data_IF_588337609142
#
_entry.id   IF_588337609142
#
_cell.length_a   1.000
_cell.length_b   1.000
_cell.length_c   1.000
_cell.angle_alpha   90.00
_cell.angle_beta   90.00
_cell.angle_gamma   90.00
#
_symmetry.space_group_name_H-M   'P 1'
#
loop_
_entity.id
_entity.type
_entity.pdbx_description
1 polymer ?
#
# COMPACT_ATOMS: atom_id res chain seq x y z
N UNK A 1 21.09 -13.16 -23.50
CA UNK A 1 19.61 -13.63 -22.71
C UNK A 1 19.78 -14.00 -21.36
N UNK A 2 19.00 -13.26 -20.25
CA UNK A 2 18.89 -13.91 -19.14
C UNK A 2 17.52 -14.44 -18.72
N UNK A 3 17.36 -15.19 -18.09
CA UNK A 3 15.79 -15.41 -17.51
C UNK A 3 16.10 -15.58 -15.88
N UNK A 4 14.75 -14.86 -15.15
CA UNK A 4 14.63 -14.74 -13.74
C UNK A 4 13.38 -15.05 -13.82
N UNK A 5 13.41 -16.31 -12.43
CA UNK A 5 11.88 -16.73 -12.00
C UNK A 5 12.03 -16.55 -10.64
N UNK A 6 10.93 -15.67 -10.24
CA UNK A 6 10.63 -15.29 -8.75
C UNK A 6 9.69 -15.42 -8.57
N UNK A 7 9.76 -16.68 -7.49
CA UNK A 7 8.54 -17.04 -6.52
C UNK A 7 7.97 -16.22 -5.44
N UNK A 8 6.82 -16.44 -5.59
CA UNK A 8 5.96 -15.61 -4.82
C UNK A 8 6.24 -15.54 -3.46
N UNK A 9 6.93 -16.53 -2.76
CA UNK A 9 7.83 -16.47 -1.53
C UNK A 9 8.83 -15.34 -1.22
N UNK A 10 9.04 -14.41 -2.82
CA UNK A 10 10.34 -13.93 -2.22
C UNK A 10 9.41 -12.23 -1.70
N UNK A 11 8.09 -12.00 -2.10
CA UNK A 11 6.96 -10.63 -2.09
C UNK A 11 6.45 -11.26 -0.31
N UNK A 12 6.21 -12.59 -0.31
CA UNK A 12 5.84 -12.97 1.07
C UNK A 12 6.76 -12.61 2.20
N UNK A 13 7.93 -13.03 2.15
CA UNK A 13 9.09 -13.18 2.83
C UNK A 13 9.23 -11.61 2.97
N UNK A 14 9.06 -10.26 1.93
CA UNK A 14 9.10 -8.92 2.26
C UNK A 14 7.93 -8.39 3.00
N UNK A 15 6.92 -8.85 2.98
CA UNK A 15 5.54 -8.88 3.81
C UNK A 15 5.72 -9.40 4.88
N UNK A 16 6.30 -10.36 5.07
CA UNK A 16 6.36 -10.97 6.63
C UNK A 16 6.81 -10.08 7.14
N UNK A 17 8.48 -9.35 7.10
CA UNK A 17 9.44 -9.00 7.40
C UNK A 17 8.43 -7.38 7.55
N UNK A 18 8.14 -6.63 6.67
CA UNK A 18 7.57 -5.61 6.63
C UNK A 18 6.46 -5.65 7.73
N UNK A 19 5.31 -6.67 8.43
CA UNK A 19 4.32 -6.58 9.21
C UNK A 19 5.31 -6.12 10.40
N UNK A 20 6.18 -7.22 10.85
CA UNK A 20 7.29 -7.36 12.06
C UNK A 20 7.66 -5.90 12.31
N UNK A 21 7.93 -5.30 11.48
CA UNK A 21 8.61 -3.68 11.66
C UNK A 21 7.73 -2.74 11.56
N UNK A 22 6.64 -2.97 11.38
CA UNK A 22 5.22 -2.25 11.26
C UNK A 22 5.39 -0.88 10.28
N UNK A 23 5.58 -1.74 9.04
CA UNK A 23 5.77 -0.75 8.10
C UNK A 23 4.34 -0.65 7.21
N UNK A 24 3.32 -1.44 7.49
CA UNK A 24 2.06 -1.51 7.23
C UNK A 24 1.18 -0.53 7.93
N UNK A 25 1.60 -0.26 9.24
CA UNK A 25 1.03 0.67 10.60
C UNK A 25 1.35 1.63 9.26
N UNK A 26 -0.51 2.58 9.39
CA UNK A 26 -0.18 4.20 8.93
C UNK A 26 -1.41 4.66 9.90
N UNK A 27 -1.18 5.93 10.47
CA UNK A 27 -1.60 6.94 10.88
C UNK A 27 -2.20 8.26 9.74
N UNK A 28 -3.52 8.10 10.02
CA UNK A 28 -4.09 9.12 8.96
C UNK A 28 -4.98 10.16 10.24
N UNK A 29 -4.61 11.01 10.21
CA UNK A 29 -4.83 12.46 10.97
C UNK A 29 -5.38 13.62 9.99
N UNK A 30 -5.42 15.14 10.34
CA UNK A 30 -5.73 16.20 9.84
C UNK A 30 -4.43 16.25 9.10
N UNK A 31 -3.21 16.59 9.50
CA UNK A 31 -2.05 16.54 8.68
C UNK A 31 -1.91 15.68 7.47
N UNK A 32 -2.29 14.40 7.52
CA UNK A 32 -2.32 13.72 6.43
C UNK A 32 -2.46 14.42 5.31
N UNK A 33 -2.16 14.64 3.89
CA UNK A 33 -2.28 15.36 2.58
C UNK A 33 -3.59 14.12 2.30
N UNK A 34 -4.27 15.19 1.25
CA UNK A 34 -5.74 14.17 0.92
C UNK A 34 -6.66 14.07 1.89
N UNK A 35 -6.46 13.54 3.25
CA UNK A 35 -7.29 13.04 4.17
C UNK A 35 -7.73 14.10 5.16
N UNK A 36 -6.77 14.86 5.62
CA UNK A 36 -6.83 16.00 6.53
C UNK A 36 -8.20 16.98 7.00
N UNK A 37 -8.27 17.49 5.34
CA UNK A 37 -9.81 17.57 5.43
C UNK A 37 -11.00 17.26 5.95
N UNK A 38 -10.38 15.63 5.90
CA UNK A 38 -12.24 15.45 6.30
C UNK A 38 -12.30 14.33 7.57
N UNK A 39 -10.90 14.26 8.19
CA UNK A 39 -10.70 14.09 9.64
C UNK A 39 -11.36 14.46 10.53
N UNK A 40 -12.36 14.76 10.75
CA UNK A 40 -13.57 15.69 11.64
C UNK A 40 -14.99 14.89 11.83
N UNK A 41 -15.63 14.80 12.93
CA UNK A 41 -16.78 14.34 13.07
C UNK A 41 -17.91 15.54 12.42
N UNK A 42 -17.81 16.45 12.56
CA UNK A 42 -18.99 17.51 11.60
C UNK A 42 -17.98 18.66 10.57
N UNK A 43 -18.51 19.15 9.90
CA UNK A 43 -18.38 19.63 8.86
C UNK A 43 -19.35 20.51 8.87
N UNK A 44 -18.70 22.67 8.70
CA UNK A 44 -19.47 23.58 8.76
C UNK A 44 -19.06 24.13 7.51
N UNK A 45 -20.18 24.89 7.14
CA UNK A 45 -20.28 25.15 5.44
C UNK A 45 -19.36 26.90 5.81
N UNK A 46 -19.07 27.02 6.75
CA UNK A 46 -17.48 28.12 7.35
C UNK A 46 -16.26 27.38 6.82
N UNK A 47 -16.03 25.80 7.12
CA UNK A 47 -15.00 24.88 6.74
C UNK A 47 -14.51 24.29 5.54
N UNK A 48 -15.45 25.32 4.77
CA UNK A 48 -15.12 25.34 3.32
C UNK A 48 -14.76 23.67 2.99
N UNK A 49 -15.27 22.68 3.35
CA UNK A 49 -14.96 20.98 3.52
C UNK A 49 -17.16 20.67 3.47
N UNK A 50 -17.24 20.15 2.93
CA UNK A 50 -18.67 19.56 1.94
C UNK A 50 -19.08 18.26 2.81
N UNK A 51 -17.46 17.41 2.65
CA UNK A 51 -17.63 15.84 3.67
C UNK A 51 -16.57 15.92 5.10
N UNK A 52 -17.56 15.28 5.66
CA UNK A 52 -16.56 14.54 7.09
C UNK A 52 -16.68 12.95 6.96
N UNK A 53 -15.38 12.94 8.06
CA UNK A 53 -15.45 11.55 8.70
C UNK A 53 -17.30 10.88 9.49
N UNK A 54 -17.49 11.79 10.12
CA UNK A 54 -18.57 11.86 10.76
C UNK A 54 -20.00 11.88 10.12
N UNK A 55 -20.05 11.57 8.75
CA UNK A 55 -20.92 11.63 7.67
C UNK A 55 -21.00 10.50 7.28
N UNK A 56 -20.03 9.44 7.60
CA UNK A 56 -19.97 8.02 7.40
C UNK A 56 -20.29 7.50 8.23
N UNK A 57 -20.00 8.22 9.44
CA UNK A 57 -20.38 7.19 10.79
C UNK A 57 -21.46 8.33 11.71
N UNK A 58 -22.73 8.44 11.35
CA UNK A 58 -23.51 9.11 12.04
C UNK A 58 -23.52 8.94 13.49
N UNK A 59 -23.56 7.98 13.90
CA UNK A 59 -23.39 7.21 15.80
C UNK A 59 -22.03 8.04 16.11
N UNK A 60 -21.20 7.94 15.42
CA UNK A 60 -20.16 8.55 15.92
C UNK A 60 -19.94 9.91 16.39
N UNK A 61 -20.65 10.60 14.84
CA UNK A 61 -20.68 12.45 15.11
C UNK A 61 -21.81 12.58 16.01
N UNK A 62 -22.85 12.13 16.52
CA UNK A 62 -23.89 12.04 17.63
C UNK A 62 -23.40 12.12 18.74
N UNK A 63 -22.18 11.05 19.28
CA UNK A 63 -21.88 10.97 20.35
C UNK A 63 -20.83 11.80 20.45
N UNK A 64 -20.02 12.28 19.79
CA UNK A 64 -18.93 12.86 19.89
C UNK A 64 -18.51 14.24 18.80
N UNK A 65 -19.47 14.99 18.80
CA UNK A 65 -19.70 16.50 17.73
C UNK A 65 -18.92 17.31 17.78
N UNK A 66 -17.90 18.15 16.53
CA UNK A 66 -16.97 19.08 16.65
C UNK A 66 -15.76 18.69 17.38
N UNK A 67 -15.49 17.53 16.68
CA UNK A 67 -13.88 16.54 17.02
C UNK A 67 -13.08 15.99 16.18
N UNK A 68 -11.63 16.64 16.20
CA UNK A 68 -10.86 15.97 15.35
C UNK A 68 -10.77 15.03 15.11
N UNK A 69 -10.02 13.77 14.35
CA UNK A 69 -10.27 12.45 14.95
C UNK A 69 -8.83 11.98 14.16
N UNK A 70 -7.92 10.78 14.61
CA UNK A 70 -6.81 10.04 14.06
C UNK A 70 -7.50 8.84 14.00
N UNK A 71 -7.09 8.35 12.64
CA UNK A 71 -7.15 6.41 12.81
C UNK A 71 -6.15 5.93 12.36
N UNK A 72 -5.31 5.10 13.31
CA UNK A 72 -4.85 4.35 13.22
C UNK A 72 -5.14 2.65 13.18
N UNK A 73 -3.96 2.83 11.44
CA UNK A 73 -4.24 1.31 10.76
C UNK A 73 -3.07 0.50 11.55
N UNK A 74 -3.40 -0.77 11.78
CA UNK A 74 -2.23 -1.88 12.15
C UNK A 74 -2.52 -3.14 11.28
N UNK A 75 -1.65 -3.54 10.54
CA UNK A 75 -2.09 -5.12 10.30
C UNK A 75 -1.98 -6.29 11.10
N UNK A 76 -2.91 -7.35 11.21
CA UNK A 76 -3.18 -8.16 12.18
C UNK A 76 -2.08 -9.09 11.95
N UNK A 77 -2.18 -9.60 10.68
CA UNK A 77 -1.15 -10.41 10.21
C UNK A 77 -0.37 -9.94 9.01
N UNK A 78 0.91 -10.78 8.60
CA UNK A 78 1.54 -10.45 7.29
C UNK A 78 0.54 -10.41 5.88
N UNK A 79 1.05 -9.34 5.50
CA UNK A 79 -0.51 -9.34 4.20
C UNK A 79 0.16 -10.70 3.31
N UNK A 80 -0.71 -10.88 2.44
CA UNK A 80 0.24 -12.47 1.23
C UNK A 80 -0.35 -12.18 -0.08
N UNK A 81 0.70 -12.56 -0.68
CA UNK A 81 0.82 -12.05 -1.90
C UNK A 81 0.57 -13.40 -3.10
N UNK A 82 -0.08 -13.65 -3.62
CA UNK A 82 -0.27 -14.99 -4.76
C UNK A 82 -0.50 -15.20 -5.85
N UNK A 83 0.67 -15.39 -6.51
CA UNK A 83 0.77 -15.58 -8.08
C UNK A 83 -0.01 -16.46 -8.96
N UNK A 84 -0.96 -15.91 -9.35
CA UNK A 84 -1.66 -17.24 -10.60
C UNK A 84 -1.26 -16.84 -11.91
N UNK A 85 -1.65 -17.52 -13.06
CA UNK A 85 -1.51 -16.47 -14.39
C UNK A 85 -2.51 -15.79 -14.54
N UNK A 86 -1.91 -15.46 -15.80
CA UNK A 86 -2.83 -14.19 -15.90
C UNK A 86 -4.67 -14.35 -16.47
N UNK A 87 -4.23 -15.74 -17.14
CA UNK A 87 -5.73 -16.32 -17.14
C UNK A 87 -7.13 -16.71 -15.79
N UNK A 88 -6.25 -16.55 -14.89
CA UNK A 88 -6.78 -16.83 -12.91
C UNK A 88 -6.82 -15.85 -12.33
N UNK A 89 -6.59 -14.72 -13.25
CA UNK A 89 -6.72 -13.48 -12.00
C UNK A 89 -5.25 -12.43 -11.61
N UNK A 90 -4.92 -12.95 -12.16
CA UNK A 90 -2.99 -12.36 -12.38
C UNK A 90 -1.97 -12.39 -10.35
N UNK A 91 -2.19 -11.02 -10.06
CA UNK A 91 -1.95 -11.38 -9.05
C UNK A 91 -2.88 -11.08 -7.74
N UNK A 92 -2.57 -11.93 -6.58
CA UNK A 92 -3.40 -11.82 -5.83
C UNK A 92 -3.19 -11.23 -4.34
N UNK A 93 -3.74 -9.92 -4.06
CA UNK A 93 -2.70 -9.63 -2.60
C UNK A 93 -3.85 -9.56 -1.70
N UNK A 94 -3.99 -10.15 -0.34
CA UNK A 94 -4.70 -9.83 0.63
C UNK A 94 -3.93 -9.25 1.69
N UNK A 95 -5.20 -9.02 2.64
CA UNK A 95 -5.03 -8.41 3.89
C UNK A 95 -5.72 -7.95 5.17
N UNK A 96 -5.41 -8.34 5.72
CA UNK A 96 -6.38 -8.07 7.17
C UNK A 96 -5.45 -7.44 8.45
N UNK A 97 -6.66 -6.42 8.39
CA UNK A 97 -6.12 -5.28 9.57
C UNK A 97 -7.02 -5.00 10.72
N UNK A 98 -6.36 -3.77 11.86
CA UNK A 98 -7.36 -3.57 13.01
C UNK A 98 -7.17 -1.71 12.39
N UNK A 99 -8.25 -1.07 12.35
CA UNK A 99 -8.44 0.57 12.40
C UNK A 99 -8.70 1.07 14.08
N UNK A 100 -8.20 1.62 14.30
CA UNK A 100 -8.35 2.17 15.70
C UNK A 100 -8.46 3.57 15.16
N UNK A 101 -9.83 4.40 16.20
CA UNK A 101 -10.00 5.48 16.05
C UNK A 101 -9.80 6.08 17.41
N UNK A 102 -9.48 7.48 17.52
CA UNK A 102 -8.91 8.72 18.43
C UNK A 102 -9.29 9.91 17.84
N UNK A 103 -9.87 10.39 19.34
CA UNK A 103 -10.27 11.73 19.25
C UNK A 103 -8.83 12.78 20.15
N UNK A 104 -8.91 13.55 18.85
CA UNK A 104 -7.61 14.57 19.45
C UNK A 104 -8.51 15.49 20.02
N UNK A 105 -8.03 15.62 21.82
CA UNK A 105 -8.37 17.14 22.09
C UNK A 105 -7.80 18.33 21.67
N UNK A 106 -8.37 19.67 21.39
CA UNK A 106 -7.79 20.32 21.06
C UNK A 106 -7.22 21.27 22.04
N UNK A 107 -7.57 21.21 23.25
CA UNK A 107 -6.87 22.06 24.50
C UNK A 107 -5.66 21.00 24.93
N UNK A 108 -5.72 20.16 25.52
CA UNK A 108 -4.42 19.49 25.99
C UNK A 108 -3.75 18.44 24.85
N UNK A 109 -3.75 18.21 23.69
CA UNK A 109 -3.29 17.25 22.39
C UNK A 109 -3.45 15.88 22.69
N UNK A 110 -4.17 15.60 24.00
CA UNK A 110 -4.19 14.20 23.92
C UNK A 110 -5.01 13.38 23.14
N UNK A 111 -4.95 12.11 23.37
CA UNK A 111 -5.63 11.59 21.95
C UNK A 111 -6.16 10.18 22.95
N UNK A 112 -7.79 10.46 22.83
CA UNK A 112 -9.03 9.54 23.71
C UNK A 112 -9.10 8.25 22.44
N UNK A 113 -8.83 6.91 22.57
CA UNK A 113 -9.36 6.01 22.25
C UNK A 113 -11.06 5.63 22.30
N UNK A 114 -11.69 5.76 21.26
CA UNK A 114 -13.19 5.84 20.94
C UNK A 114 -13.89 4.78 20.40
N UNK A 115 -13.11 4.11 19.34
CA UNK A 115 -14.01 3.21 18.37
C UNK A 115 -12.64 2.52 18.05
N UNK A 116 -13.12 0.67 17.31
CA UNK A 116 -12.02 0.32 16.98
C UNK A 116 -13.05 -1.08 15.97
N UNK A 117 -12.60 -1.20 14.49
CA UNK A 117 -12.77 -1.97 13.77
C UNK A 117 -11.49 -2.78 12.80
N UNK A 118 -12.28 -3.82 12.43
CA UNK A 118 -11.11 -4.19 11.67
C UNK A 118 -11.94 -4.24 10.10
N UNK A 119 -10.72 -4.58 9.28
CA UNK A 119 -10.64 -4.62 7.63
C UNK A 119 -10.01 -5.66 7.25
N UNK A 120 -10.64 -6.09 6.60
CA UNK A 120 -10.68 -6.81 4.99
C UNK A 120 -10.51 -6.20 3.35
N UNK A 121 -9.42 -6.86 3.31
CA UNK A 121 -9.19 -6.61 1.91
C UNK A 121 -8.39 -7.36 0.90
N UNK A 122 -9.16 -7.13 -0.39
CA UNK A 122 -8.32 -8.40 -1.39
C UNK A 122 -8.62 -7.41 -2.60
N UNK A 123 -7.65 -7.39 -3.39
CA UNK A 123 -7.26 -6.91 -4.07
C UNK A 123 -6.21 -7.68 -5.18
N UNK A 124 -6.41 -6.91 -6.52
CA UNK A 124 -5.61 -7.76 -7.88
C UNK A 124 -4.29 -6.57 -8.77
N UNK A 125 -3.31 -7.23 -8.78
CA UNK A 125 -2.39 -6.22 -9.01
C UNK A 125 -1.64 -6.53 -10.53
N UNK A 126 -1.98 -5.77 -11.49
CA UNK A 126 -1.32 -5.89 -12.79
C UNK A 126 0.25 -5.33 -13.26
N UNK A 127 1.07 -5.57 -13.85
CA UNK A 127 2.12 -5.11 -13.69
C UNK A 127 2.57 -4.52 -15.24
N UNK A 128 3.07 -2.82 -15.16
CA UNK A 128 3.64 -2.58 -16.49
C UNK A 128 4.68 -2.56 -16.23
N UNK A 129 5.71 -2.98 -17.22
CA UNK A 129 7.21 -2.40 -17.47
C UNK A 129 7.78 -1.84 -17.93
N UNK A 130 8.11 -0.81 -17.61
CA UNK A 130 8.83 0.56 -18.54
C UNK A 130 10.68 0.34 -18.50
N UNK A 131 11.41 0.20 -19.39
CA UNK A 131 12.83 0.05 -18.89
C UNK A 131 13.04 -0.89 -18.26
N UNK A 132 13.50 -0.24 -17.22
CA UNK A 132 14.21 -0.88 -15.68
C UNK A 132 13.49 -0.88 -14.69
N UNK A 133 11.95 -0.20 -15.23
CA UNK A 133 11.28 0.27 -13.59
C UNK A 133 9.74 -0.70 -13.74
N UNK A 134 9.36 -1.51 -13.16
CA UNK A 134 7.86 -2.39 -12.92
C UNK A 134 7.06 -1.53 -11.78
N UNK A 135 5.85 -0.62 -12.92
CA UNK A 135 4.49 -0.18 -12.27
C UNK A 135 3.90 -1.07 -12.32
N UNK A 136 3.40 -1.37 -10.89
CA UNK A 136 2.25 -1.81 -10.04
C UNK A 136 1.05 -1.21 -10.49
N UNK A 137 0.32 -1.58 -11.06
CA UNK A 137 -1.38 -1.36 -10.91
C UNK A 137 -2.36 -1.69 -10.22
N UNK A 138 -2.83 -1.58 -8.91
CA UNK A 138 -4.00 -2.23 -7.91
C UNK A 138 -5.22 -1.67 -8.40
N UNK A 139 -6.35 -3.03 -8.08
CA UNK A 139 -7.14 -2.77 -8.37
C UNK A 139 -7.91 -3.99 -7.09
N UNK A 140 -9.02 -3.02 -5.96
CA UNK A 140 -9.02 -3.25 -5.07
C UNK A 140 -10.33 -4.37 -5.68
N UNK A 141 -10.63 -5.06 -5.49
CA UNK A 141 -11.62 -6.05 -5.68
C UNK A 141 -12.96 -6.37 -4.46
N UNK A 142 -12.45 -6.13 -2.94
CA UNK A 142 -13.46 -6.06 -2.07
C UNK A 142 -12.88 -5.65 -0.59
N UNK A 143 -13.72 -4.60 -0.02
CA UNK A 143 -13.32 -4.35 1.50
C UNK A 143 -14.38 -5.22 2.17
N UNK A 144 -13.91 -5.42 3.53
CA UNK A 144 -15.01 -5.26 4.56
C UNK A 144 -14.14 -5.26 6.10
N UNK A 145 -15.56 -4.26 6.13
CA UNK A 145 -14.86 -3.66 7.60
C UNK A 145 -16.22 -4.04 8.68
N UNK A 146 -15.64 -4.66 9.68
CA UNK A 146 -16.50 -5.21 10.77
C UNK A 146 -16.22 -4.42 12.11
N UNK A 147 -17.20 -3.80 12.93
CA UNK A 147 -17.24 -3.24 13.94
C UNK A 147 -16.77 -3.98 15.35
N UNK A 148 -15.83 -3.49 15.50
CA UNK A 148 -15.64 -4.02 16.93
C UNK A 148 -16.36 -3.15 18.52
N UNK A 149 -16.85 -2.00 18.13
CA UNK A 149 -17.04 -1.18 19.02
C UNK A 149 -18.75 -0.66 18.57
N UNK A 150 -19.42 -1.86 18.98
CA UNK A 150 -21.14 -1.52 18.26
C UNK A 150 -21.62 -0.35 18.63
N UNK A 151 -21.44 0.05 19.76
CA UNK A 151 -22.55 1.26 20.54
C UNK A 151 -21.83 2.68 19.79
N UNK A 152 -20.80 2.85 19.13
CA UNK A 152 -20.12 3.88 18.51
C UNK A 152 -20.06 4.11 17.12
N UNK A 153 -19.54 2.42 16.51
CA UNK A 153 -19.24 2.60 15.13
C UNK A 153 -20.87 1.54 14.73
N UNK A 154 -22.07 1.95 14.16
CA UNK A 154 -23.03 0.72 13.82
C UNK A 154 -22.18 0.21 12.46
N UNK A 155 -22.56 -1.30 12.64
CA UNK A 155 -21.96 -2.33 11.40
C UNK A 155 -22.95 -1.65 9.90
N UNK A 156 -23.97 -1.27 10.05
CA UNK A 156 -24.35 -0.80 8.66
C UNK A 156 -24.01 1.02 8.02
N UNK A 157 -23.21 1.37 8.64
CA UNK A 157 -22.89 2.79 8.59
C UNK A 157 -21.26 2.22 8.06
N UNK A 158 -20.49 1.42 8.68
CA UNK A 158 -19.34 0.82 8.04
C UNK A 158 -19.74 0.09 6.81
N UNK A 159 -20.96 -0.71 6.70
CA UNK A 159 -21.26 -1.14 5.23
C UNK A 159 -21.30 0.21 4.18
N UNK A 160 -22.34 0.93 4.36
CA UNK A 160 -22.77 2.10 3.71
C UNK A 160 -21.15 3.11 3.45
N UNK A 161 -20.77 2.75 4.02
CA UNK A 161 -18.82 3.80 3.35
C UNK A 161 -17.69 2.97 2.52
N UNK A 162 -18.18 1.32 2.35
CA UNK A 162 -17.10 0.66 1.94
C UNK A 162 -16.71 1.21 0.51
N UNK A 163 -17.70 1.63 -0.47
CA UNK A 163 -17.79 2.24 -1.82
C UNK A 163 -16.78 2.91 -1.87
N UNK A 164 -17.08 4.15 -0.78
CA UNK A 164 -16.23 5.33 -1.06
C UNK A 164 -15.12 5.15 -0.54
N UNK A 165 -14.59 4.25 0.47
CA UNK A 165 -13.43 3.54 1.43
C UNK A 165 -12.42 3.17 0.48
N UNK A 166 -13.40 1.96 -0.47
CA UNK A 166 -12.60 1.33 -1.71
C UNK A 166 -12.06 2.18 -2.65
N UNK A 167 -13.02 3.10 -3.45
CA UNK A 167 -12.22 4.49 -3.69
C UNK A 167 -11.16 5.08 -3.69
N UNK A 168 -11.48 5.45 -2.53
CA UNK A 168 -10.28 6.26 -1.90
C UNK A 168 -8.94 5.63 -1.75
N UNK A 169 -9.05 4.74 -1.02
CA UNK A 169 -8.01 3.29 -0.95
C UNK A 169 -7.19 3.12 -2.09
N UNK A 170 -7.99 2.66 -3.32
CA UNK A 170 -7.36 2.56 -4.34
C UNK A 170 -6.68 3.98 -5.81
N UNK A 171 -7.66 5.02 -4.46
CA UNK A 171 -6.48 5.99 -5.55
C UNK A 171 -5.10 6.45 -4.69
N UNK A 172 -5.62 6.29 -3.57
CA UNK A 172 -3.86 6.24 -2.52
C UNK A 172 -2.75 5.79 -2.76
N UNK A 173 -3.24 3.93 -2.63
CA UNK A 173 -2.30 2.65 -2.83
C UNK A 173 -1.90 3.11 -4.40
N UNK A 174 -2.28 3.66 -5.33
CA UNK A 174 -1.99 3.66 -6.91
C UNK A 174 -1.04 5.04 -6.43
N UNK A 175 -1.04 5.80 -6.41
CA UNK A 175 -0.77 7.17 -6.11
C UNK A 175 0.95 6.96 -5.30
N UNK A 176 0.83 5.83 -4.27
CA UNK A 176 2.02 5.83 -4.00
C UNK A 176 2.75 4.81 -4.96
N UNK A 177 2.13 3.41 -5.80
CA UNK A 177 2.97 2.79 -6.37
C UNK A 177 3.55 3.71 -8.06
N UNK A 178 3.02 4.37 -7.91
CA UNK A 178 2.98 5.08 -9.23
C UNK A 178 4.73 5.52 -10.04
N UNK A 179 5.07 5.83 -9.48
CA UNK A 179 7.10 6.00 -8.84
C UNK A 179 7.60 4.55 -9.56
N UNK A 180 6.76 3.44 -9.49
CA UNK A 180 7.42 2.20 -9.92
C UNK A 180 8.25 1.45 -9.01
N UNK A 181 8.83 0.33 -8.82
CA UNK A 181 9.69 -0.50 -8.46
C UNK A 181 10.57 -0.79 -9.55
N UNK A 182 11.83 -0.23 -8.91
CA UNK A 182 13.12 -0.36 -9.72
C UNK A 182 13.41 -2.09 -9.95
N UNK A 183 13.86 -2.48 -11.05
CA UNK A 183 14.45 -3.97 -10.82
C UNK A 183 15.87 -3.75 -10.47
N UNK A 184 16.20 -4.84 -9.76
CA UNK A 184 17.18 -4.75 -8.79
C UNK A 184 18.51 -5.86 -9.78
N UNK A 185 18.91 -5.14 -10.88
CA UNK A 185 19.75 -4.78 -11.76
C UNK A 185 21.04 -4.51 -11.50
N UNK A 186 22.54 -5.22 -11.21
CA UNK A 186 23.89 -4.90 -11.69
C UNK A 186 24.42 -3.92 -12.32
N UNK A 187 24.81 -2.57 -12.31
CA UNK A 187 25.36 -1.26 -13.11
C UNK A 187 26.23 -2.01 -14.19
N UNK A 188 26.67 -3.08 -13.93
CA UNK A 188 26.93 -3.95 -16.00
C UNK A 188 26.60 -4.18 -16.51
N UNK A 189 24.67 -4.34 -16.44
CA UNK A 189 24.15 -5.11 -16.97
C UNK A 189 23.36 -3.78 -17.89
N UNK A 190 22.70 -3.50 -18.71
CA UNK A 190 21.67 -2.57 -19.06
C UNK A 190 20.75 -3.47 -19.79
N UNK A 191 19.58 -3.37 -19.21
CA UNK A 191 18.17 -4.33 -19.39
C UNK A 191 17.38 -4.28 -21.03
N UNK A 192 17.34 -5.07 -22.17
CA UNK A 192 17.06 -4.61 -23.02
C UNK A 192 15.66 -5.91 -23.26
N UNK A 193 14.42 -5.48 -24.13
CA UNK A 193 13.46 -5.62 -24.24
C UNK A 193 13.07 -6.98 -23.23
N UNK A 194 12.33 -6.30 -21.96
CA UNK A 194 12.65 -6.74 -20.97
C UNK A 194 10.81 -7.58 -20.81
N UNK A 195 10.62 -8.51 -20.73
CA UNK A 195 9.34 -9.19 -20.55
C UNK A 195 9.28 -9.70 -19.19
N UNK A 196 7.81 -9.73 -18.88
CA UNK A 196 7.44 -10.15 -17.73
C UNK A 196 5.92 -11.10 -17.76
N UNK A 197 6.18 -12.11 -17.28
CA UNK A 197 5.02 -12.80 -17.18
C UNK A 197 4.45 -13.76 -15.83
N UNK A 198 3.50 -13.60 -15.58
CA UNK A 198 3.02 -14.11 -14.37
C UNK A 198 2.52 -15.86 -14.89
N UNK A 199 3.05 -16.53 -13.65
CA UNK A 199 2.88 -17.97 -13.91
C UNK A 199 2.38 -17.97 -12.49
N UNK A 200 2.02 -19.66 -12.58
CA UNK A 200 1.91 -20.07 -11.29
C UNK A 200 2.62 -20.20 -10.30
N UNK A 201 2.77 -19.07 -9.28
CA UNK A 201 3.33 -19.37 -7.85
C UNK A 201 5.05 -18.56 -7.95
N UNK A 202 4.96 -17.92 -9.12
CA UNK A 202 6.08 -17.41 -10.00
C UNK A 202 5.97 -16.27 -10.91
N UNK A 203 6.69 -15.26 -10.77
CA UNK A 203 6.82 -14.64 -12.01
C UNK A 203 8.28 -14.53 -12.78
N UNK A 204 8.33 -14.92 -14.05
CA UNK A 204 9.19 -14.97 -14.94
C UNK A 204 9.48 -13.64 -15.50
N UNK A 205 10.67 -13.28 -15.52
CA UNK A 205 11.58 -11.65 -16.15
C UNK A 205 12.33 -12.66 -17.12
N UNK A 206 12.15 -12.12 -18.41
CA UNK A 206 12.84 -12.65 -19.34
C UNK A 206 13.13 -11.36 -20.42
N UNK A 207 14.81 -11.54 -20.46
CA UNK A 207 15.44 -9.92 -20.59
C UNK A 207 16.85 -10.33 -21.70
N UNK A 208 16.91 -9.30 -22.43
CA UNK A 208 18.16 -9.51 -23.09
C UNK A 208 18.83 -8.34 -22.49
N UNK A 209 20.45 -8.66 -22.36
CA UNK A 209 20.90 -7.27 -21.74
C UNK A 209 22.49 -7.20 -22.39
N UNK A 210 22.81 -5.48 -22.27
CA UNK A 210 24.06 -5.49 -23.17
C UNK A 210 25.26 -5.17 -21.75
N UNK A 211 26.48 -5.34 -22.04
CA UNK A 211 27.46 -4.89 -21.00
C UNK A 211 27.86 -3.79 -21.07
N UNK A 212 27.98 -2.53 -19.62
CA UNK A 212 28.45 -1.53 -19.91
C UNK A 212 30.14 -1.46 -19.47
N UNK A 213 30.30 -1.59 -20.61
CA UNK A 213 31.54 -1.89 -21.43
C UNK A 213 32.54 -0.32 -20.49
N UNK A 214 32.28 0.65 -20.21
CA UNK A 214 32.96 1.74 -19.51
C UNK A 214 32.88 1.36 -18.11
N UNK A 215 31.98 0.78 -17.24
CA UNK A 215 32.11 0.11 -16.13
C UNK A 215 32.98 -1.25 -15.85
N UNK A 216 32.71 -2.00 -17.36
CA UNK A 216 33.94 -2.83 -17.13
C UNK A 216 35.51 -2.71 -17.47
N UNK A 217 35.92 -1.41 -18.21
CA UNK A 217 36.92 -0.92 -18.20
C UNK A 217 37.37 -0.63 -17.13
N UNK A 218 36.78 0.21 -15.81
CA UNK A 218 36.99 0.59 -14.70
C UNK A 218 37.23 -0.45 -13.92
N UNK A 219 36.46 -1.69 -14.18
CA UNK A 219 37.02 -2.79 -12.87
C UNK A 219 38.14 -3.21 -13.26
N UNK A 220 38.33 -3.74 -14.65
CA UNK A 220 39.71 -4.62 -15.43
C UNK A 220 41.12 -3.32 -15.20
N UNK A 221 40.82 -1.98 -15.27
CA UNK A 221 41.72 -1.22 -15.23
C UNK A 221 42.38 -0.57 -13.66
N UNK A 222 41.55 -1.25 -12.76
CA UNK A 222 41.56 -1.08 -10.86
C UNK A 222 42.37 -2.34 -10.98
N UNK A 223 42.05 -3.20 -11.45
CA UNK A 223 43.09 -4.34 -10.75
C UNK A 223 44.53 -4.25 -11.75
N UNK A 224 44.27 -3.78 -13.00
CA UNK A 224 46.11 -3.90 -13.64
C UNK A 224 46.96 -2.65 -12.67
N UNK A 225 46.09 -1.40 -11.58
CA UNK A 225 46.84 -1.07 -10.96
C UNK A 225 47.57 -1.16 -9.76
N UNK A 226 46.73 -2.71 -9.24
CA UNK A 226 47.12 -2.91 -8.15
C UNK A 226 48.29 -4.29 -8.14
N UNK A 227 48.62 -4.61 -9.54
CA UNK A 227 49.83 -5.47 -10.08
C UNK A 227 50.76 -4.95 -10.22
N UNK A 228 51.26 -4.13 -10.10
CA UNK A 228 52.57 -3.11 -10.39
C UNK A 228 52.47 -2.48 -9.13
N UNK A 229 52.86 -2.96 -8.17
CA UNK A 229 53.68 -3.15 -7.06
C UNK A 229 54.33 -4.18 -6.45
#
# INVERSE_FOLDING_TARGET
MLQMAVSDFVPNSLMYHGHTIGLFNTRIDPSTPHFGAIMKTTCSLSSGTLFCLGDLFPTLRKLHSNRKLSMIFNTVQAPVILFKPSSDGGIHFSLLGKITIFLIDETTTTEEQVAEMSIEVTAQMKLRLSSNTVRPKISLNSIQLKTLSPGILLQKELDSSVLLAREVLQRMVNDILKEGIPIPVYPLMNLLKTKVKVLNRALLLQTDFDLNERFLRQLTAADLRKRVI
#
